data_IF_712400365984
#
_entry.id   IF_712400365984
#
_cell.length_a   1.000
_cell.length_b   1.000
_cell.length_c   1.000
_cell.angle_alpha   90.00
_cell.angle_beta   90.00
_cell.angle_gamma   90.00
#
_symmetry.space_group_name_H-M   'P 1'
#
loop_
_entity.id
_entity.type
_entity.pdbx_description
1 polymer ?
2 non-polymer ?
3 non-polymer ?
4 water ?
#
# COMPACT_ATOMS: atom_id res chain seq x y z
N UNK A 30 -25.04 -12.75 20.41
CA UNK A 30 -25.70 -13.32 19.21
C UNK A 30 -24.93 -12.80 18.00
N UNK A 31 -25.22 -13.30 16.78
CA UNK A 31 -24.78 -12.61 15.57
C UNK A 31 -25.45 -11.23 15.52
N UNK A 32 -26.72 -11.16 15.97
CA UNK A 32 -27.44 -9.91 16.22
C UNK A 32 -27.05 -9.42 17.63
N UNK A 33 -25.79 -8.98 17.76
CA UNK A 33 -25.24 -8.39 18.96
C UNK A 33 -24.43 -7.15 18.55
N UNK A 34 -24.26 -6.18 19.45
CA UNK A 34 -23.38 -5.05 19.19
C UNK A 34 -22.53 -4.78 20.44
N UNK A 35 -21.33 -4.24 20.24
CA UNK A 35 -20.39 -3.95 21.32
C UNK A 35 -19.96 -2.50 21.12
N UNK A 36 -19.60 -1.69 22.14
CA UNK A 36 -19.20 -0.31 21.82
C UNK A 36 -18.25 0.30 22.86
N UNK A 37 -17.57 1.39 22.46
CA UNK A 37 -16.81 2.22 23.41
C UNK A 37 -15.60 1.47 23.97
N UNK A 38 -15.86 0.34 24.66
CA UNK A 38 -14.77 -0.56 25.03
C UNK A 38 -14.09 -1.10 23.77
N UNK A 39 -14.92 -1.37 22.74
CA UNK A 39 -14.45 -1.68 21.39
C UNK A 39 -13.32 -0.73 20.98
N UNK A 40 -13.62 0.57 21.02
CA UNK A 40 -12.72 1.59 20.50
C UNK A 40 -11.38 1.49 21.21
N UNK A 41 -11.42 1.27 22.53
CA UNK A 41 -10.20 1.15 23.31
C UNK A 41 -9.44 -0.10 22.89
N UNK A 42 -10.16 -1.22 22.74
CA UNK A 42 -9.55 -2.49 22.38
C UNK A 42 -8.90 -2.40 21.00
N UNK A 43 -9.64 -1.86 20.03
CA UNK A 43 -9.13 -1.65 18.68
C UNK A 43 -7.77 -0.94 18.71
N UNK A 44 -7.68 0.18 19.43
CA UNK A 44 -6.46 0.96 19.43
C UNK A 44 -5.31 0.09 19.94
N UNK A 45 -5.57 -0.67 20.99
CA UNK A 45 -4.53 -1.47 21.60
C UNK A 45 -4.06 -2.48 20.56
N UNK A 46 -5.04 -3.15 19.96
CA UNK A 46 -4.74 -4.20 18.99
C UNK A 46 -3.99 -3.61 17.80
N UNK A 47 -4.43 -2.45 17.33
CA UNK A 47 -3.77 -1.79 16.22
C UNK A 47 -2.31 -1.46 16.52
N UNK A 48 -2.01 -1.04 17.77
CA UNK A 48 -0.65 -0.73 18.20
C UNK A 48 0.14 -2.03 18.29
N UNK A 49 -0.54 -3.11 18.68
CA UNK A 49 0.13 -4.39 18.77
C UNK A 49 0.54 -4.82 17.36
N UNK A 50 -0.33 -4.51 16.40
CA UNK A 50 -0.04 -4.79 15.01
C UNK A 50 1.18 -4.00 14.51
N UNK A 51 1.30 -2.72 14.90
CA UNK A 51 2.47 -1.94 14.58
C UNK A 51 3.72 -2.66 15.11
N UNK A 52 3.65 -3.12 16.36
CA UNK A 52 4.78 -3.78 16.97
C UNK A 52 5.11 -5.03 16.15
N UNK A 53 4.08 -5.76 15.72
CA UNK A 53 4.26 -6.93 14.88
C UNK A 53 5.07 -6.61 13.61
N UNK A 54 4.64 -5.55 12.91
CA UNK A 54 5.34 -5.12 11.72
C UNK A 54 6.84 -4.92 12.04
N UNK A 55 7.12 -4.24 13.15
CA UNK A 55 8.48 -3.90 13.52
C UNK A 55 9.29 -5.20 13.61
N UNK A 56 8.69 -6.23 14.23
CA UNK A 56 9.26 -7.56 14.38
C UNK A 56 9.53 -8.22 13.02
N UNK A 57 8.51 -8.19 12.17
CA UNK A 57 8.58 -8.80 10.86
C UNK A 57 9.71 -8.18 10.06
N UNK A 58 9.75 -6.84 10.07
CA UNK A 58 10.77 -6.07 9.38
C UNK A 58 12.16 -6.46 9.89
N UNK A 59 12.31 -6.48 11.23
CA UNK A 59 13.60 -6.70 11.86
C UNK A 59 14.10 -8.09 11.49
N UNK A 60 13.19 -9.07 11.53
CA UNK A 60 13.61 -10.45 11.38
C UNK A 60 13.44 -10.89 9.95
N UNK A 61 13.09 -9.94 9.07
CA UNK A 61 13.00 -10.22 7.63
C UNK A 61 12.10 -11.44 7.41
N UNK A 62 10.91 -11.42 8.02
CA UNK A 62 9.89 -12.41 7.79
C UNK A 62 8.72 -11.71 7.12
N UNK A 63 8.26 -12.27 5.99
CA UNK A 63 7.12 -11.75 5.25
C UNK A 63 5.80 -12.26 5.81
N UNK A 64 4.75 -11.48 5.61
CA UNK A 64 3.40 -11.82 6.04
C UNK A 64 2.47 -11.69 4.82
N UNK A 65 1.75 -12.76 4.50
CA UNK A 65 0.76 -12.75 3.44
C UNK A 65 -0.57 -13.03 4.09
N UNK A 66 -1.51 -12.09 3.93
CA UNK A 66 -2.82 -12.23 4.52
C UNK A 66 -3.85 -12.32 3.42
N UNK A 67 -4.67 -13.36 3.48
CA UNK A 67 -5.69 -13.63 2.48
C UNK A 67 -7.07 -13.44 3.09
N UNK A 68 -7.88 -12.62 2.42
CA UNK A 68 -9.25 -12.39 2.84
C UNK A 68 -10.15 -12.90 1.73
N UNK A 69 -11.02 -13.87 2.05
CA UNK A 69 -12.03 -14.33 1.12
C UNK A 69 -13.36 -14.30 1.87
N UNK A 70 -14.43 -14.01 1.15
CA UNK A 70 -15.78 -13.99 1.69
C UNK A 70 -16.70 -13.49 0.58
N UNK A 71 -18.01 -13.63 0.79
CA UNK A 71 -18.94 -13.12 -0.20
C UNK A 71 -18.97 -11.60 -0.08
N UNK A 72 -19.46 -10.89 -1.10
CA UNK A 72 -19.49 -9.44 -1.06
C UNK A 72 -20.39 -8.99 0.09
N UNK A 73 -20.04 -7.86 0.72
CA UNK A 73 -20.73 -7.28 1.87
C UNK A 73 -20.44 -8.01 3.17
N UNK A 74 -19.37 -8.80 3.19
CA UNK A 74 -19.04 -9.58 4.37
C UNK A 74 -18.14 -8.79 5.33
N UNK A 75 -17.47 -7.74 4.81
CA UNK A 75 -16.66 -6.84 5.63
C UNK A 75 -15.16 -7.07 5.51
N UNK A 76 -14.74 -7.76 4.46
CA UNK A 76 -13.32 -7.93 4.17
C UNK A 76 -12.53 -6.63 4.21
N UNK A 77 -12.93 -5.66 3.39
CA UNK A 77 -12.19 -4.40 3.27
C UNK A 77 -12.16 -3.62 4.58
N UNK A 78 -13.26 -3.69 5.34
CA UNK A 78 -13.37 -3.05 6.64
C UNK A 78 -12.31 -3.59 7.60
N UNK A 79 -12.21 -4.91 7.58
CA UNK A 79 -11.29 -5.61 8.45
C UNK A 79 -9.86 -5.26 8.09
N UNK A 80 -9.58 -5.25 6.79
CA UNK A 80 -8.28 -4.90 6.27
C UNK A 80 -7.89 -3.50 6.74
N UNK A 81 -8.83 -2.55 6.64
CA UNK A 81 -8.54 -1.16 7.00
C UNK A 81 -8.14 -1.05 8.47
N UNK A 82 -8.90 -1.74 9.31
CA UNK A 82 -8.70 -1.69 10.75
C UNK A 82 -7.40 -2.39 11.12
N UNK A 83 -7.01 -3.43 10.37
CA UNK A 83 -5.84 -4.21 10.68
C UNK A 83 -4.58 -3.38 10.51
N UNK A 84 -4.52 -2.66 9.39
CA UNK A 84 -3.31 -1.94 9.05
C UNK A 84 -3.39 -0.45 9.37
N UNK A 85 -4.44 0.02 10.08
CA UNK A 85 -4.60 1.44 10.35
C UNK A 85 -3.31 2.07 10.86
N UNK A 86 -2.68 1.46 11.89
CA UNK A 86 -1.56 2.10 12.56
C UNK A 86 -0.23 1.55 12.06
N UNK A 87 -0.26 0.65 11.07
CA UNK A 87 0.94 0.10 10.46
C UNK A 87 1.51 1.13 9.46
N UNK A 88 2.86 1.22 9.38
CA UNK A 88 3.52 2.12 8.44
C UNK A 88 3.21 1.72 7.00
N UNK A 89 2.78 2.67 6.14
CA UNK A 89 2.42 2.36 4.75
C UNK A 89 3.60 1.90 3.89
N UNK A 90 4.82 2.22 4.33
CA UNK A 90 6.02 1.76 3.67
C UNK A 90 6.18 0.24 3.82
N UNK A 91 5.50 -0.34 4.81
CA UNK A 91 5.71 -1.74 5.18
C UNK A 91 4.79 -2.68 4.44
N UNK A 92 3.66 -2.19 3.92
CA UNK A 92 2.60 -3.06 3.38
C UNK A 92 2.13 -2.60 2.00
N UNK A 93 1.59 -3.55 1.21
CA UNK A 93 0.75 -3.25 0.05
C UNK A 93 -0.48 -4.15 0.08
N UNK A 94 -1.67 -3.59 -0.13
CA UNK A 94 -2.92 -4.34 -0.19
C UNK A 94 -3.34 -4.49 -1.64
N UNK A 95 -3.59 -5.72 -2.09
CA UNK A 95 -3.94 -5.97 -3.48
C UNK A 95 -5.42 -6.27 -3.64
N UNK A 96 -6.23 -5.43 -4.30
CA UNK A 96 -7.54 -5.85 -4.75
C UNK A 96 -7.40 -6.83 -5.90
N UNK A 97 -8.09 -7.96 -5.77
CA UNK A 97 -8.03 -9.03 -6.76
C UNK A 97 -9.38 -9.16 -7.45
N UNK A 98 -9.32 -9.09 -8.77
CA UNK A 98 -10.49 -9.22 -9.64
C UNK A 98 -10.28 -10.41 -10.54
N UNK A 99 -11.23 -10.62 -11.42
CA UNK A 99 -11.10 -11.70 -12.38
C UNK A 99 -9.84 -11.50 -13.22
N UNK A 100 -9.15 -12.61 -13.57
CA UNK A 100 -8.00 -12.51 -14.47
C UNK A 100 -8.38 -11.87 -15.80
N UNK A 101 -7.60 -10.86 -16.19
CA UNK A 101 -7.73 -10.28 -17.52
C UNK A 101 -7.03 -11.20 -18.52
N UNK A 102 -7.28 -10.99 -19.83
CA UNK A 102 -6.65 -11.80 -20.87
C UNK A 102 -5.13 -11.93 -20.80
N UNK A 103 -4.44 -10.85 -20.46
CA UNK A 103 -2.98 -10.90 -20.44
C UNK A 103 -2.51 -11.84 -19.34
N UNK A 104 -3.25 -11.85 -18.22
CA UNK A 104 -3.00 -12.76 -17.12
C UNK A 104 -3.26 -14.22 -17.53
N UNK A 105 -4.27 -14.46 -18.39
CA UNK A 105 -4.59 -15.81 -18.85
C UNK A 105 -3.55 -16.40 -19.79
N UNK A 106 -2.61 -15.59 -20.27
CA UNK A 106 -1.51 -16.08 -21.09
C UNK A 106 -0.50 -16.86 -20.25
N UNK A 107 -0.40 -16.59 -18.94
CA UNK A 107 0.41 -17.41 -18.04
C UNK A 107 -0.42 -18.44 -17.25
N UNK A 108 0.23 -19.26 -16.39
CA UNK A 108 -0.44 -20.03 -15.35
C UNK A 108 -1.13 -19.16 -14.28
N UNK A 109 -2.17 -19.71 -13.63
CA UNK A 109 -3.07 -18.92 -12.77
C UNK A 109 -2.36 -18.30 -11.56
N UNK A 110 -1.35 -18.99 -11.04
CA UNK A 110 -0.65 -18.53 -9.86
C UNK A 110 0.33 -17.41 -10.15
N UNK A 111 0.67 -17.17 -11.43
CA UNK A 111 1.68 -16.18 -11.74
C UNK A 111 1.35 -14.77 -11.24
N UNK A 112 0.11 -14.31 -11.50
CA UNK A 112 -0.34 -13.02 -10.97
C UNK A 112 0.03 -12.89 -9.49
N UNK A 113 -0.16 -13.96 -8.71
CA UNK A 113 0.04 -13.89 -7.29
C UNK A 113 1.53 -13.89 -7.01
N UNK A 114 2.26 -14.66 -7.79
CA UNK A 114 3.69 -14.76 -7.59
C UNK A 114 4.32 -13.38 -7.75
N UNK A 115 3.88 -12.63 -8.76
CA UNK A 115 4.36 -11.28 -8.99
C UNK A 115 4.04 -10.36 -7.81
N UNK A 116 2.89 -10.54 -7.16
CA UNK A 116 2.44 -9.67 -6.08
C UNK A 116 2.93 -10.14 -4.71
N UNK A 117 3.83 -11.13 -4.66
CA UNK A 117 4.29 -11.62 -3.36
C UNK A 117 5.13 -10.52 -2.71
N UNK A 118 5.04 -10.38 -1.37
CA UNK A 118 5.89 -9.46 -0.62
C UNK A 118 7.32 -9.95 -0.53
N UNK A 119 8.26 -9.01 -0.44
CA UNK A 119 9.62 -9.37 -0.09
C UNK A 119 9.65 -9.71 1.40
N UNK A 120 10.67 -10.44 1.84
CA UNK A 120 10.84 -10.78 3.24
C UNK A 120 10.83 -9.50 4.08
N UNK A 121 10.02 -9.43 5.13
CA UNK A 121 9.98 -8.25 6.00
C UNK A 121 8.76 -7.39 5.71
N UNK A 122 8.02 -7.77 4.66
CA UNK A 122 6.97 -6.92 4.12
C UNK A 122 5.62 -7.64 4.15
N UNK A 123 4.54 -6.87 4.10
CA UNK A 123 3.22 -7.40 4.32
C UNK A 123 2.48 -7.25 3.01
N UNK A 124 1.83 -8.31 2.56
CA UNK A 124 0.92 -8.27 1.42
C UNK A 124 -0.45 -8.79 1.84
N UNK A 125 -1.47 -8.02 1.50
CA UNK A 125 -2.83 -8.34 1.80
C UNK A 125 -3.54 -8.54 0.49
N UNK A 126 -4.27 -9.63 0.38
CA UNK A 126 -5.02 -9.95 -0.81
C UNK A 126 -6.51 -9.91 -0.49
N UNK A 127 -7.25 -8.93 -1.02
CA UNK A 127 -8.70 -8.94 -1.06
C UNK A 127 -9.09 -9.85 -2.20
N UNK A 128 -9.58 -11.06 -1.87
CA UNK A 128 -9.68 -12.17 -2.79
C UNK A 128 -8.26 -12.60 -3.19
N UNK A 129 -8.11 -13.74 -3.88
CA UNK A 129 -6.83 -14.43 -3.89
C UNK A 129 -6.83 -15.56 -4.92
N UNK A 130 -5.80 -16.40 -4.82
CA UNK A 130 -5.71 -17.58 -5.63
C UNK A 130 -6.85 -18.55 -5.34
N UNK A 131 -7.47 -18.46 -4.16
CA UNK A 131 -8.55 -19.38 -3.82
C UNK A 131 -9.77 -19.19 -4.74
N UNK A 132 -9.73 -18.14 -5.56
CA UNK A 132 -10.72 -17.93 -6.61
C UNK A 132 -10.90 -19.17 -7.48
N UNK A 133 -9.80 -19.87 -7.69
CA UNK A 133 -9.75 -21.07 -8.52
C UNK A 133 -10.72 -22.10 -8.03
N UNK A 134 -10.75 -22.35 -6.71
CA UNK A 134 -11.60 -23.39 -6.14
C UNK A 134 -12.92 -22.81 -5.65
N UNK A 135 -13.17 -21.52 -5.90
CA UNK A 135 -14.42 -20.86 -5.51
C UNK A 135 -15.20 -20.34 -6.73
N UNK A 136 -15.07 -19.06 -7.04
CA UNK A 136 -15.83 -18.49 -8.14
C UNK A 136 -15.60 -19.26 -9.45
N UNK A 137 -14.34 -19.55 -9.77
CA UNK A 137 -14.02 -20.18 -11.04
C UNK A 137 -14.81 -21.47 -11.16
N UNK A 138 -14.90 -22.19 -10.03
CA UNK A 138 -15.59 -23.46 -9.97
C UNK A 138 -17.09 -23.29 -10.18
N UNK A 139 -17.66 -22.36 -9.42
CA UNK A 139 -19.10 -22.16 -9.46
C UNK A 139 -19.53 -21.68 -10.84
N UNK A 140 -18.79 -20.74 -11.45
CA UNK A 140 -19.22 -20.10 -12.68
C UNK A 140 -18.62 -20.82 -13.90
N UNK A 141 -17.96 -21.97 -13.70
CA UNK A 141 -17.49 -22.83 -14.78
C UNK A 141 -16.31 -22.25 -15.56
N UNK A 142 -15.61 -21.25 -15.01
CA UNK A 142 -14.40 -20.73 -15.62
C UNK A 142 -13.33 -21.81 -15.60
N UNK A 143 -13.35 -22.66 -14.56
CA UNK A 143 -12.40 -23.76 -14.47
C UNK A 143 -13.10 -25.10 -14.71
N UNK A 144 -12.53 -25.94 -15.59
CA UNK A 144 -12.92 -27.34 -15.74
C UNK A 144 -12.81 -28.03 -14.38
N UNK A 145 -13.54 -29.13 -14.23
CA UNK A 145 -13.51 -29.90 -12.98
C UNK A 145 -12.10 -30.37 -12.67
N UNK A 146 -11.36 -30.89 -13.66
CA UNK A 146 -10.01 -31.33 -13.37
C UNK A 146 -9.22 -30.14 -12.79
N UNK A 147 -9.37 -28.99 -13.45
CA UNK A 147 -8.64 -27.80 -13.06
C UNK A 147 -8.85 -27.45 -11.58
N UNK A 148 -10.11 -27.39 -11.16
CA UNK A 148 -10.37 -26.97 -9.78
C UNK A 148 -10.08 -28.12 -8.81
N UNK A 149 -10.31 -29.36 -9.22
CA UNK A 149 -10.05 -30.49 -8.34
C UNK A 149 -8.57 -30.59 -8.01
N UNK A 150 -7.71 -30.32 -9.01
CA UNK A 150 -6.27 -30.45 -8.80
C UNK A 150 -5.72 -29.28 -7.99
N UNK A 151 -6.48 -28.18 -7.94
CA UNK A 151 -5.99 -26.90 -7.45
C UNK A 151 -5.71 -26.91 -5.95
N UNK A 152 -6.55 -27.61 -5.17
CA UNK A 152 -6.35 -27.65 -3.70
C UNK A 152 -4.89 -28.05 -3.44
N UNK A 153 -4.42 -29.14 -4.06
CA UNK A 153 -3.07 -29.60 -3.76
C UNK A 153 -2.01 -28.63 -4.31
N UNK A 154 -2.28 -28.05 -5.48
CA UNK A 154 -1.41 -27.04 -6.06
C UNK A 154 -1.23 -25.89 -5.08
N UNK A 155 -2.37 -25.34 -4.62
CA UNK A 155 -2.35 -24.24 -3.67
C UNK A 155 -1.58 -24.61 -2.39
N UNK A 156 -1.80 -25.85 -1.90
CA UNK A 156 -1.17 -26.27 -0.66
C UNK A 156 0.34 -26.29 -0.85
N UNK A 157 0.75 -26.75 -2.03
CA UNK A 157 2.17 -26.85 -2.35
C UNK A 157 2.83 -25.50 -2.53
N UNK A 158 2.10 -24.56 -3.14
CA UNK A 158 2.57 -23.19 -3.27
C UNK A 158 2.80 -22.59 -1.88
N UNK A 159 1.77 -22.69 -1.05
CA UNK A 159 1.83 -22.07 0.27
C UNK A 159 2.98 -22.70 1.06
N UNK A 160 3.22 -24.01 0.89
CA UNK A 160 4.23 -24.70 1.68
C UNK A 160 5.63 -24.23 1.27
N UNK A 161 5.83 -23.98 -0.04
CA UNK A 161 7.10 -23.46 -0.54
C UNK A 161 7.44 -22.18 0.23
N UNK A 162 6.44 -21.32 0.40
CA UNK A 162 6.61 -20.07 1.13
C UNK A 162 6.81 -20.31 2.62
N UNK A 163 5.89 -21.06 3.27
CA UNK A 163 5.85 -21.18 4.72
C UNK A 163 7.09 -21.92 5.24
N UNK A 164 7.65 -22.81 4.41
CA UNK A 164 8.90 -23.50 4.74
C UNK A 164 10.06 -22.53 4.95
N UNK A 165 9.97 -21.36 4.34
CA UNK A 165 10.99 -20.35 4.51
C UNK A 165 10.53 -19.24 5.45
N UNK A 166 10.70 -17.99 5.01
CA UNK A 166 10.54 -16.83 5.85
C UNK A 166 9.27 -16.05 5.53
N UNK A 167 8.22 -16.75 5.13
CA UNK A 167 6.88 -16.18 5.01
C UNK A 167 5.95 -16.86 6.05
N UNK A 168 5.05 -16.04 6.58
CA UNK A 168 3.86 -16.45 7.30
C UNK A 168 2.60 -16.21 6.45
N UNK A 169 1.65 -17.15 6.49
CA UNK A 169 0.39 -17.01 5.78
C UNK A 169 -0.78 -17.24 6.72
N UNK A 170 -1.76 -16.34 6.71
CA UNK A 170 -3.05 -16.58 7.34
C UNK A 170 -4.11 -16.30 6.32
N UNK A 171 -5.18 -17.07 6.35
CA UNK A 171 -6.29 -16.91 5.43
C UNK A 171 -7.54 -16.73 6.26
N UNK A 172 -8.33 -15.72 5.92
CA UNK A 172 -9.55 -15.36 6.64
C UNK A 172 -10.77 -15.55 5.75
N UNK A 173 -11.78 -16.20 6.28
CA UNK A 173 -13.06 -16.24 5.62
C UNK A 173 -14.07 -15.50 6.44
N UNK A 174 -14.82 -14.61 5.81
CA UNK A 174 -15.83 -13.82 6.49
C UNK A 174 -17.22 -14.23 6.00
N UNK A 175 -18.12 -14.55 6.95
CA UNK A 175 -19.46 -14.99 6.63
C UNK A 175 -20.45 -14.03 7.30
N UNK A 176 -21.47 -13.64 6.52
CA UNK A 176 -22.61 -12.88 7.01
C UNK A 176 -23.85 -13.73 6.78
N UNK A 177 -24.73 -13.83 7.77
CA UNK A 177 -26.00 -14.50 7.56
C UNK A 177 -26.79 -13.76 6.46
N UNK A 208 -26.07 -17.90 -5.98
CA UNK A 208 -25.59 -19.30 -5.85
C UNK A 208 -24.93 -19.47 -4.48
N UNK A 209 -25.50 -18.80 -3.46
CA UNK A 209 -25.02 -18.83 -2.08
C UNK A 209 -24.82 -20.25 -1.52
N UNK A 210 -25.78 -21.19 -1.67
CA UNK A 210 -25.56 -22.57 -1.23
C UNK A 210 -24.35 -23.22 -1.90
N UNK A 211 -24.17 -23.01 -3.21
CA UNK A 211 -23.05 -23.58 -3.94
C UNK A 211 -21.73 -23.04 -3.38
N UNK A 212 -21.70 -21.74 -3.05
CA UNK A 212 -20.55 -21.13 -2.40
C UNK A 212 -20.24 -21.84 -1.08
N UNK A 213 -21.24 -22.07 -0.21
CA UNK A 213 -20.93 -22.66 1.08
C UNK A 213 -20.30 -24.03 0.83
N UNK A 214 -20.83 -24.79 -0.14
CA UNK A 214 -20.29 -26.10 -0.44
C UNK A 214 -18.82 -26.01 -0.87
N UNK A 215 -18.52 -25.07 -1.77
CA UNK A 215 -17.18 -24.83 -2.28
C UNK A 215 -16.20 -24.41 -1.18
N UNK A 216 -16.69 -23.50 -0.33
CA UNK A 216 -15.90 -23.03 0.79
C UNK A 216 -15.51 -24.19 1.71
N UNK A 217 -16.46 -25.08 1.99
CA UNK A 217 -16.22 -26.13 2.95
C UNK A 217 -15.11 -27.02 2.39
N UNK A 218 -15.20 -27.34 1.11
CA UNK A 218 -14.20 -28.23 0.56
C UNK A 218 -12.82 -27.55 0.63
N UNK A 219 -12.79 -26.24 0.32
CA UNK A 219 -11.59 -25.46 0.49
C UNK A 219 -11.05 -25.68 1.90
N UNK A 220 -11.90 -25.44 2.89
CA UNK A 220 -11.49 -25.54 4.28
C UNK A 220 -10.92 -26.93 4.59
N UNK A 221 -11.63 -27.99 4.18
CA UNK A 221 -11.19 -29.37 4.40
C UNK A 221 -9.81 -29.60 3.80
N UNK A 222 -9.62 -29.19 2.53
CA UNK A 222 -8.43 -29.59 1.81
C UNK A 222 -7.25 -28.66 2.03
N UNK A 223 -7.45 -27.36 2.36
CA UNK A 223 -6.36 -26.39 2.38
C UNK A 223 -6.14 -25.78 3.76
N UNK A 224 -6.81 -26.26 4.83
CA UNK A 224 -6.52 -25.73 6.16
C UNK A 224 -5.33 -26.51 6.73
N UNK A 225 -4.23 -25.80 7.01
CA UNK A 225 -2.95 -26.39 7.39
C UNK A 225 -2.34 -25.52 8.48
N UNK A 226 -1.47 -26.11 9.32
CA UNK A 226 -0.90 -25.44 10.49
C UNK A 226 -0.18 -24.17 10.08
N UNK A 227 0.72 -24.29 9.09
CA UNK A 227 1.53 -23.20 8.60
C UNK A 227 0.72 -22.20 7.76
N UNK A 228 -0.42 -22.62 7.19
CA UNK A 228 -1.33 -21.72 6.50
C UNK A 228 -2.78 -21.96 6.95
N UNK A 229 -3.15 -21.51 8.16
CA UNK A 229 -4.52 -21.68 8.67
C UNK A 229 -5.61 -20.93 7.94
N UNK A 230 -6.81 -21.52 7.92
CA UNK A 230 -8.03 -20.84 7.56
C UNK A 230 -8.69 -20.42 8.87
N UNK A 231 -9.10 -19.15 8.98
CA UNK A 231 -9.80 -18.61 10.13
C UNK A 231 -11.16 -18.09 9.66
N UNK A 232 -12.23 -18.58 10.28
CA UNK A 232 -13.59 -18.24 9.91
C UNK A 232 -14.06 -17.17 10.88
N UNK A 233 -14.61 -16.06 10.34
CA UNK A 233 -15.02 -14.91 11.12
C UNK A 233 -16.48 -14.62 10.84
N UNK A 234 -17.30 -14.52 11.89
CA UNK A 234 -18.69 -14.15 11.77
C UNK A 234 -18.78 -12.64 11.61
N UNK A 235 -19.43 -12.18 10.52
CA UNK A 235 -19.35 -10.81 10.04
C UNK A 235 -20.60 -9.96 10.31
N UNK A 236 -21.63 -10.59 10.90
CA UNK A 236 -22.90 -9.91 11.13
C UNK A 236 -22.68 -8.67 12.00
N UNK A 237 -21.91 -8.80 13.08
CA UNK A 237 -21.38 -7.66 13.83
C UNK A 237 -19.98 -7.33 13.33
N UNK A 238 -19.87 -6.18 12.68
CA UNK A 238 -18.64 -5.78 12.00
C UNK A 238 -17.55 -5.59 13.05
N UNK A 239 -17.93 -5.05 14.23
CA UNK A 239 -16.95 -4.76 15.26
C UNK A 239 -16.28 -6.04 15.76
N UNK A 240 -17.11 -7.08 16.04
CA UNK A 240 -16.63 -8.40 16.42
C UNK A 240 -15.57 -8.87 15.42
N UNK A 241 -15.96 -8.80 14.15
CA UNK A 241 -15.10 -9.30 13.08
C UNK A 241 -13.74 -8.57 13.08
N UNK A 242 -13.78 -7.26 13.22
CA UNK A 242 -12.55 -6.50 13.12
C UNK A 242 -11.64 -6.89 14.28
N UNK A 243 -12.22 -7.04 15.47
CA UNK A 243 -11.44 -7.46 16.62
C UNK A 243 -10.90 -8.87 16.38
N UNK A 244 -11.74 -9.74 15.85
CA UNK A 244 -11.35 -11.13 15.70
C UNK A 244 -10.13 -11.22 14.78
N UNK A 245 -10.20 -10.49 13.66
CA UNK A 245 -9.15 -10.55 12.67
C UNK A 245 -7.82 -10.12 13.27
N UNK A 246 -7.86 -9.07 14.09
CA UNK A 246 -6.66 -8.55 14.72
C UNK A 246 -6.13 -9.56 15.75
N UNK A 247 -7.02 -10.11 16.56
CA UNK A 247 -6.59 -11.07 17.56
C UNK A 247 -5.97 -12.30 16.90
N UNK A 248 -6.60 -12.84 15.87
CA UNK A 248 -6.08 -14.05 15.23
C UNK A 248 -4.76 -13.76 14.53
N UNK A 249 -4.64 -12.60 13.89
CA UNK A 249 -3.40 -12.25 13.21
C UNK A 249 -2.26 -12.18 14.23
N UNK A 250 -2.52 -11.52 15.34
CA UNK A 250 -1.50 -11.33 16.35
C UNK A 250 -1.04 -12.66 16.95
N UNK A 251 -2.00 -13.53 17.26
CA UNK A 251 -1.65 -14.80 17.88
C UNK A 251 -0.75 -15.66 17.00
N UNK A 252 -1.09 -15.76 15.70
CA UNK A 252 -0.32 -16.58 14.77
C UNK A 252 1.11 -16.07 14.76
N UNK A 253 1.24 -14.74 14.78
CA UNK A 253 2.57 -14.15 14.71
C UNK A 253 3.32 -14.52 15.99
N UNK A 254 2.66 -14.46 17.15
CA UNK A 254 3.32 -14.81 18.39
C UNK A 254 3.76 -16.27 18.40
N UNK A 255 2.91 -17.16 17.91
CA UNK A 255 3.26 -18.56 17.85
C UNK A 255 4.46 -18.72 16.91
N UNK A 256 4.52 -17.96 15.83
CA UNK A 256 5.67 -18.07 14.94
C UNK A 256 6.95 -17.57 15.63
N UNK A 257 6.79 -16.48 16.37
CA UNK A 257 7.91 -15.94 17.13
C UNK A 257 8.43 -17.00 18.09
N UNK A 258 7.55 -17.83 18.66
CA UNK A 258 7.94 -18.92 19.54
C UNK A 258 8.60 -20.02 18.72
N UNK A 259 8.10 -20.33 17.54
CA UNK A 259 8.67 -21.41 16.76
C UNK A 259 10.12 -21.07 16.42
N UNK A 260 10.35 -19.87 15.94
CA UNK A 260 11.71 -19.38 15.78
C UNK A 260 12.03 -18.83 17.15
N UNK A 261 13.28 -18.64 17.55
CA UNK A 261 13.47 -18.18 18.93
C UNK A 261 13.57 -16.66 18.96
N UNK A 262 12.44 -15.94 18.96
CA UNK A 262 12.48 -14.53 18.60
C UNK A 262 11.63 -13.68 19.55
N UNK A 263 11.96 -12.38 19.68
CA UNK A 263 11.21 -11.39 20.45
C UNK A 263 11.19 -11.81 21.93
N UNK B 36 -5.91 24.38 19.17
CA UNK B 36 -5.18 23.17 18.71
C UNK B 36 -6.07 21.91 18.69
N UNK B 37 -7.13 21.86 19.51
CA UNK B 37 -8.15 20.82 19.44
C UNK B 37 -8.85 20.96 18.09
N UNK B 38 -8.96 22.21 17.61
CA UNK B 38 -9.53 22.47 16.30
C UNK B 38 -8.63 21.87 15.21
N UNK B 39 -7.31 21.89 15.41
CA UNK B 39 -6.37 21.17 14.55
C UNK B 39 -6.87 19.74 14.26
N UNK B 40 -7.18 18.99 15.32
CA UNK B 40 -7.61 17.60 15.16
C UNK B 40 -8.83 17.53 14.25
N UNK B 41 -9.73 18.49 14.40
CA UNK B 41 -10.94 18.54 13.61
C UNK B 41 -10.60 18.91 12.16
N UNK B 42 -9.67 19.84 11.97
CA UNK B 42 -9.21 20.25 10.64
C UNK B 42 -8.59 19.07 9.91
N UNK B 43 -7.68 18.37 10.60
CA UNK B 43 -7.02 17.20 10.04
C UNK B 43 -8.06 16.19 9.53
N UNK B 44 -9.05 15.88 10.36
CA UNK B 44 -10.04 14.90 10.00
C UNK B 44 -10.70 15.32 8.69
N UNK B 45 -11.08 16.59 8.63
CA UNK B 45 -11.81 17.07 7.48
C UNK B 45 -10.93 16.89 6.25
N UNK B 46 -9.68 17.31 6.38
CA UNK B 46 -8.75 17.24 5.27
C UNK B 46 -8.56 15.80 4.83
N UNK B 47 -8.38 14.90 5.79
CA UNK B 47 -8.20 13.49 5.49
C UNK B 47 -9.40 12.91 4.72
N UNK B 48 -10.62 13.30 5.10
CA UNK B 48 -11.81 12.82 4.43
C UNK B 48 -11.86 13.43 3.04
N UNK B 49 -11.37 14.66 2.90
CA UNK B 49 -11.37 15.31 1.61
C UNK B 49 -10.42 14.55 0.69
N UNK B 50 -9.34 14.06 1.28
CA UNK B 50 -8.40 13.22 0.55
C UNK B 50 -9.05 11.91 0.07
N UNK B 51 -9.88 11.28 0.91
CA UNK B 51 -10.67 10.11 0.52
C UNK B 51 -11.48 10.45 -0.73
N UNK B 52 -12.18 11.58 -0.69
CA UNK B 52 -13.03 11.99 -1.80
C UNK B 52 -12.17 12.16 -3.03
N UNK B 53 -10.98 12.75 -2.86
CA UNK B 53 -10.04 12.96 -3.95
C UNK B 53 -9.73 11.64 -4.65
N UNK B 54 -9.32 10.66 -3.85
CA UNK B 54 -9.01 9.36 -4.41
C UNK B 54 -10.19 8.83 -5.23
N UNK B 55 -11.40 8.94 -4.67
CA UNK B 55 -12.59 8.40 -5.31
C UNK B 55 -12.74 9.01 -6.70
N UNK B 56 -12.49 10.33 -6.79
CA UNK B 56 -12.52 11.10 -8.02
C UNK B 56 -11.44 10.63 -8.99
N UNK B 57 -10.21 10.50 -8.49
CA UNK B 57 -9.08 10.09 -9.29
C UNK B 57 -9.38 8.74 -9.93
N UNK B 58 -9.87 7.82 -9.10
CA UNK B 58 -10.22 6.47 -9.53
C UNK B 58 -11.28 6.52 -10.64
N UNK B 59 -12.34 7.29 -10.39
CA UNK B 59 -13.49 7.35 -11.28
C UNK B 59 -13.03 7.92 -12.62
N UNK B 60 -12.19 8.97 -12.57
CA UNK B 60 -11.83 9.71 -13.77
C UNK B 60 -10.52 9.18 -14.32
N UNK B 61 -10.04 8.09 -13.73
CA UNK B 61 -8.87 7.37 -14.23
C UNK B 61 -7.72 8.36 -14.44
N UNK B 62 -7.45 9.20 -13.43
CA UNK B 62 -6.29 10.08 -13.42
C UNK B 62 -5.38 9.64 -12.29
N UNK B 63 -4.09 9.48 -12.58
CA UNK B 63 -3.11 9.03 -11.61
C UNK B 63 -2.49 10.20 -10.87
N UNK B 64 -1.97 9.89 -9.67
CA UNK B 64 -1.43 10.88 -8.75
C UNK B 64 -0.07 10.39 -8.28
N UNK B 65 0.95 11.20 -8.50
CA UNK B 65 2.30 10.87 -8.09
C UNK B 65 2.70 11.97 -7.11
N UNK B 66 3.07 11.56 -5.90
CA UNK B 66 3.48 12.51 -4.88
C UNK B 66 4.93 12.24 -4.53
N UNK B 67 5.74 13.29 -4.58
CA UNK B 67 7.15 13.21 -4.26
C UNK B 67 7.43 13.97 -2.96
N UNK B 68 8.12 13.31 -2.03
CA UNK B 68 8.55 13.92 -0.80
C UNK B 68 10.07 13.88 -0.78
N UNK B 69 10.70 15.04 -0.71
CA UNK B 69 12.14 15.10 -0.52
C UNK B 69 12.43 16.00 0.67
N UNK B 70 13.50 15.68 1.39
CA UNK B 70 13.99 16.50 2.48
C UNK B 70 15.13 15.78 3.18
N UNK B 71 15.87 16.51 4.00
CA UNK B 71 16.92 15.86 4.79
C UNK B 71 16.24 15.07 5.90
N UNK B 72 16.96 14.13 6.52
CA UNK B 72 16.36 13.24 7.50
C UNK B 72 15.81 14.06 8.67
N UNK B 73 14.72 13.57 9.27
CA UNK B 73 14.03 14.17 10.41
C UNK B 73 13.10 15.30 10.00
N UNK B 74 12.93 15.52 8.69
CA UNK B 74 12.14 16.61 8.19
C UNK B 74 10.65 16.40 8.46
N UNK B 75 10.22 15.14 8.71
CA UNK B 75 8.81 14.81 8.96
C UNK B 75 8.10 14.22 7.75
N UNK B 76 8.86 13.76 6.74
CA UNK B 76 8.32 13.17 5.53
C UNK B 76 7.33 12.05 5.84
N UNK B 77 7.77 11.04 6.58
CA UNK B 77 6.96 9.88 6.86
C UNK B 77 5.69 10.23 7.63
N UNK B 78 5.79 11.19 8.56
CA UNK B 78 4.66 11.64 9.36
C UNK B 78 3.58 12.24 8.45
N UNK B 79 4.07 13.06 7.51
CA UNK B 79 3.20 13.75 6.57
C UNK B 79 2.49 12.73 5.68
N UNK B 80 3.26 11.76 5.21
CA UNK B 80 2.72 10.71 4.37
C UNK B 80 1.63 9.94 5.12
N UNK B 81 1.89 9.60 6.38
CA UNK B 81 0.92 8.84 7.18
C UNK B 81 -0.41 9.60 7.29
N UNK B 82 -0.30 10.91 7.54
CA UNK B 82 -1.46 11.75 7.77
C UNK B 82 -2.24 11.89 6.48
N UNK B 83 -1.53 11.97 5.35
CA UNK B 83 -2.14 12.20 4.05
C UNK B 83 -3.05 11.03 3.69
N UNK B 84 -2.53 9.81 3.86
CA UNK B 84 -3.23 8.62 3.40
C UNK B 84 -4.00 7.90 4.51
N UNK B 85 -4.14 8.49 5.70
CA UNK B 85 -4.76 7.79 6.81
C UNK B 85 -6.11 7.22 6.41
N UNK B 86 -6.99 8.03 5.82
CA UNK B 86 -8.36 7.61 5.61
C UNK B 86 -8.55 7.17 4.15
N UNK B 87 -7.46 7.19 3.36
CA UNK B 87 -7.49 6.69 1.98
C UNK B 87 -7.49 5.16 1.98
N UNK B 88 -8.24 4.57 1.04
CA UNK B 88 -8.29 3.11 0.89
C UNK B 88 -6.91 2.56 0.50
N UNK B 89 -6.40 1.52 1.19
CA UNK B 89 -5.06 0.96 0.90
C UNK B 89 -4.96 0.30 -0.48
N UNK B 90 -6.12 -0.11 -1.00
CA UNK B 90 -6.24 -0.62 -2.36
C UNK B 90 -5.88 0.45 -3.39
N UNK B 91 -5.96 1.73 -3.00
CA UNK B 91 -5.85 2.82 -3.95
C UNK B 91 -4.44 3.31 -4.14
N UNK B 92 -3.52 3.00 -3.22
CA UNK B 92 -2.22 3.68 -3.14
C UNK B 92 -1.10 2.68 -2.84
N UNK B 93 0.12 3.03 -3.26
CA UNK B 93 1.34 2.38 -2.79
C UNK B 93 2.37 3.44 -2.41
N UNK B 94 3.01 3.28 -1.25
CA UNK B 94 4.07 4.21 -0.83
C UNK B 94 5.43 3.55 -1.02
N UNK B 95 6.35 4.18 -1.76
CA UNK B 95 7.63 3.56 -2.06
C UNK B 95 8.74 4.20 -1.25
N UNK B 96 9.39 3.46 -0.33
CA UNK B 96 10.65 3.93 0.25
C UNK B 96 11.75 3.83 -0.78
N UNK B 97 12.48 4.93 -0.98
CA UNK B 97 13.49 5.01 -2.01
C UNK B 97 14.86 5.16 -1.36
N UNK B 98 15.73 4.22 -1.75
CA UNK B 98 17.05 4.10 -1.20
C UNK B 98 18.08 4.30 -2.29
N UNK B 99 19.34 4.33 -1.89
CA UNK B 99 20.38 4.49 -2.89
C UNK B 99 20.34 3.32 -3.87
N UNK B 100 20.53 3.58 -5.19
CA UNK B 100 20.40 2.52 -6.19
C UNK B 100 21.31 1.34 -5.91
N UNK B 101 20.72 0.16 -5.93
CA UNK B 101 21.47 -1.07 -5.80
C UNK B 101 22.11 -1.40 -7.16
N UNK B 102 23.08 -2.33 -7.20
CA UNK B 102 23.75 -2.68 -8.46
C UNK B 102 22.86 -3.06 -9.63
N UNK B 103 21.76 -3.77 -9.36
CA UNK B 103 20.90 -4.24 -10.44
C UNK B 103 20.23 -3.04 -11.11
N UNK B 104 19.92 -2.03 -10.30
CA UNK B 104 19.34 -0.79 -10.75
C UNK B 104 20.36 -0.02 -11.60
N UNK B 105 21.63 -0.08 -11.23
CA UNK B 105 22.71 0.63 -11.95
C UNK B 105 22.96 0.05 -13.35
N UNK B 106 22.48 -1.17 -13.63
CA UNK B 106 22.63 -1.78 -14.95
C UNK B 106 21.71 -1.10 -15.98
N UNK B 107 20.59 -0.50 -15.55
CA UNK B 107 19.76 0.32 -16.43
C UNK B 107 20.04 1.82 -16.24
N UNK B 108 19.31 2.68 -16.97
CA UNK B 108 19.25 4.12 -16.73
C UNK B 108 18.68 4.46 -15.34
N UNK B 109 19.03 5.65 -14.83
CA UNK B 109 18.62 6.05 -13.49
C UNK B 109 17.10 6.16 -13.29
N UNK B 110 16.39 6.56 -14.36
CA UNK B 110 14.95 6.77 -14.26
C UNK B 110 14.17 5.46 -14.26
N UNK B 111 14.80 4.36 -14.71
CA UNK B 111 14.07 3.12 -14.86
C UNK B 111 13.41 2.61 -13.57
N UNK B 112 14.13 2.65 -12.44
CA UNK B 112 13.57 2.28 -11.15
C UNK B 112 12.21 2.94 -10.96
N UNK B 113 12.15 4.23 -11.31
CA UNK B 113 10.94 5.01 -11.03
C UNK B 113 9.88 4.61 -12.04
N UNK B 114 10.31 4.42 -13.28
CA UNK B 114 9.38 4.05 -14.32
C UNK B 114 8.65 2.76 -13.94
N UNK B 115 9.37 1.79 -13.38
CA UNK B 115 8.75 0.54 -12.91
C UNK B 115 7.73 0.79 -11.81
N UNK B 116 7.98 1.76 -10.94
CA UNK B 116 7.11 2.03 -9.80
C UNK B 116 5.94 2.97 -10.11
N UNK B 117 5.78 3.39 -11.37
CA UNK B 117 4.76 4.37 -11.69
C UNK B 117 3.38 3.77 -11.46
N UNK B 118 2.42 4.56 -10.94
CA UNK B 118 1.05 4.11 -10.72
C UNK B 118 0.28 3.99 -12.01
N UNK B 119 -0.72 3.11 -12.01
CA UNK B 119 -1.66 3.06 -13.11
C UNK B 119 -2.52 4.31 -13.02
N UNK B 120 -3.18 4.64 -14.13
CA UNK B 120 -4.20 5.67 -14.13
C UNK B 120 -5.23 5.33 -13.06
N UNK B 121 -5.58 6.32 -12.22
CA UNK B 121 -6.59 6.15 -11.20
C UNK B 121 -6.01 5.80 -9.83
N UNK B 122 -4.68 5.69 -9.74
CA UNK B 122 -4.04 5.16 -8.55
C UNK B 122 -3.01 6.15 -8.04
N UNK B 123 -2.60 5.98 -6.78
CA UNK B 123 -1.73 6.92 -6.13
C UNK B 123 -0.41 6.23 -5.88
N UNK B 124 0.68 6.92 -6.20
CA UNK B 124 2.02 6.50 -5.84
C UNK B 124 2.70 7.60 -5.03
N UNK B 125 3.31 7.19 -3.92
CA UNK B 125 4.02 8.12 -3.05
C UNK B 125 5.48 7.68 -3.05
N UNK B 126 6.38 8.66 -3.20
CA UNK B 126 7.79 8.38 -3.19
C UNK B 126 8.41 9.09 -1.99
N UNK B 127 8.86 8.36 -0.97
CA UNK B 127 9.74 8.90 0.05
C UNK B 127 11.15 8.89 -0.54
N UNK B 128 11.64 10.09 -0.89
CA UNK B 128 12.77 10.28 -1.81
C UNK B 128 12.35 9.78 -3.21
N UNK B 129 13.17 10.04 -4.23
CA UNK B 129 12.69 10.06 -5.61
C UNK B 129 13.85 10.18 -6.61
N UNK B 130 13.48 10.43 -7.87
CA UNK B 130 14.45 10.66 -8.92
C UNK B 130 15.28 11.91 -8.65
N UNK B 131 14.78 12.82 -7.80
CA UNK B 131 15.48 14.06 -7.54
C UNK B 131 16.81 13.79 -6.81
N UNK B 132 17.01 12.53 -6.40
CA UNK B 132 18.25 12.11 -5.78
C UNK B 132 19.46 12.44 -6.66
N UNK B 133 19.23 12.36 -7.97
CA UNK B 133 20.27 12.61 -8.95
C UNK B 133 20.81 14.03 -8.82
N UNK B 134 19.93 15.03 -8.61
CA UNK B 134 20.35 16.41 -8.49
C UNK B 134 20.55 16.84 -7.03
N UNK B 135 20.47 15.87 -6.09
CA UNK B 135 20.70 16.14 -4.66
C UNK B 135 21.87 15.31 -4.16
N UNK B 136 21.59 14.22 -3.45
CA UNK B 136 22.61 13.41 -2.83
C UNK B 136 23.65 13.01 -3.86
N UNK B 137 23.24 12.53 -5.04
CA UNK B 137 24.19 11.98 -6.01
C UNK B 137 25.21 13.07 -6.35
N UNK B 138 24.71 14.31 -6.47
CA UNK B 138 25.55 15.47 -6.75
C UNK B 138 26.53 15.74 -5.63
N UNK B 139 26.00 15.84 -4.41
CA UNK B 139 26.79 16.20 -3.25
C UNK B 139 27.88 15.16 -3.00
N UNK B 140 27.58 13.86 -3.12
CA UNK B 140 28.51 12.81 -2.75
C UNK B 140 29.32 12.33 -3.96
N UNK B 141 29.13 12.97 -5.14
CA UNK B 141 29.90 12.66 -6.33
C UNK B 141 29.55 11.31 -6.95
N UNK B 142 28.38 10.74 -6.61
CA UNK B 142 27.90 9.53 -7.26
C UNK B 142 27.60 9.83 -8.72
N UNK B 143 27.16 11.07 -9.00
CA UNK B 143 26.93 11.52 -10.36
C UNK B 143 27.98 12.56 -10.77
N UNK B 144 28.58 12.35 -11.95
CA UNK B 144 29.41 13.36 -12.61
C UNK B 144 28.64 14.68 -12.72
N UNK B 145 29.39 15.77 -12.85
CA UNK B 145 28.81 17.10 -13.03
C UNK B 145 27.92 17.12 -14.27
N UNK B 146 28.38 16.52 -15.39
CA UNK B 146 27.54 16.56 -16.56
C UNK B 146 26.21 15.88 -16.23
N UNK B 147 26.33 14.72 -15.56
CA UNK B 147 25.16 13.90 -15.25
C UNK B 147 24.13 14.74 -14.49
N UNK B 148 24.56 15.44 -13.44
CA UNK B 148 23.57 16.13 -12.61
C UNK B 148 23.13 17.41 -13.30
N UNK B 149 24.02 18.06 -14.04
CA UNK B 149 23.67 19.30 -14.73
C UNK B 149 22.59 19.04 -15.78
N UNK B 150 22.70 17.90 -16.48
CA UNK B 150 21.77 17.57 -17.55
C UNK B 150 20.42 17.11 -16.97
N UNK B 151 20.43 16.67 -15.71
CA UNK B 151 19.32 15.94 -15.12
C UNK B 151 18.09 16.82 -14.95
N UNK B 152 18.29 18.10 -14.62
CA UNK B 152 17.16 19.00 -14.40
C UNK B 152 16.24 18.91 -15.62
N UNK B 153 16.80 19.05 -16.83
CA UNK B 153 15.98 19.05 -18.04
C UNK B 153 15.37 17.66 -18.30
N UNK B 154 16.18 16.61 -18.07
CA UNK B 154 15.72 15.24 -18.20
C UNK B 154 14.47 15.03 -17.32
N UNK B 155 14.60 15.40 -16.04
CA UNK B 155 13.52 15.24 -15.09
C UNK B 155 12.28 16.03 -15.53
N UNK B 156 12.49 17.25 -16.01
CA UNK B 156 11.37 18.08 -16.39
C UNK B 156 10.62 17.42 -17.54
N UNK B 157 11.40 16.83 -18.46
CA UNK B 157 10.83 16.18 -19.63
C UNK B 157 10.08 14.91 -19.27
N UNK B 158 10.64 14.13 -18.34
CA UNK B 158 9.94 12.97 -17.80
C UNK B 158 8.58 13.38 -17.22
N UNK B 159 8.62 14.37 -16.33
CA UNK B 159 7.40 14.81 -15.67
C UNK B 159 6.36 15.29 -16.69
N UNK B 160 6.82 16.01 -17.73
CA UNK B 160 5.91 16.57 -18.72
C UNK B 160 5.23 15.46 -19.52
N UNK B 161 5.98 14.38 -19.82
CA UNK B 161 5.45 13.27 -20.61
C UNK B 161 4.24 12.74 -19.86
N UNK B 162 4.37 12.64 -18.53
CA UNK B 162 3.31 12.11 -17.68
C UNK B 162 2.15 13.07 -17.60
N UNK B 163 2.48 14.32 -17.21
CA UNK B 163 1.46 15.33 -16.91
C UNK B 163 0.62 15.67 -18.14
N UNK B 164 1.24 15.59 -19.34
CA UNK B 164 0.53 15.86 -20.58
C UNK B 164 -0.61 14.86 -20.81
N UNK B 165 -0.52 13.68 -20.19
CA UNK B 165 -1.61 12.71 -20.24
C UNK B 165 -2.50 12.79 -19.00
N UNK B 166 -2.70 11.64 -18.35
CA UNK B 166 -3.63 11.52 -17.23
C UNK B 166 -2.90 11.28 -15.91
N UNK B 167 -1.74 11.94 -15.72
CA UNK B 167 -1.09 11.99 -14.41
C UNK B 167 -1.10 13.42 -13.84
N UNK B 168 -1.23 13.53 -12.50
CA UNK B 168 -0.99 14.71 -11.68
C UNK B 168 0.23 14.49 -10.80
N UNK B 169 1.08 15.52 -10.68
CA UNK B 169 2.33 15.39 -9.92
C UNK B 169 2.46 16.59 -9.00
N UNK B 170 2.76 16.33 -7.74
CA UNK B 170 3.15 17.35 -6.79
C UNK B 170 4.43 16.90 -6.13
N UNK B 171 5.30 17.84 -5.85
CA UNK B 171 6.57 17.56 -5.19
C UNK B 171 6.63 18.43 -3.95
N UNK B 172 7.04 17.83 -2.83
CA UNK B 172 7.08 18.50 -1.54
C UNK B 172 8.51 18.47 -1.01
N UNK B 173 8.99 19.63 -0.57
CA UNK B 173 10.24 19.67 0.17
C UNK B 173 9.98 20.08 1.60
N UNK B 174 10.55 19.33 2.52
CA UNK B 174 10.40 19.54 3.94
C UNK B 174 11.77 19.87 4.52
N UNK B 175 11.82 20.99 5.25
CA UNK B 175 13.03 21.48 5.89
C UNK B 175 12.67 21.67 7.36
N UNK B 176 13.61 21.25 8.21
CA UNK B 176 13.54 21.58 9.63
C UNK B 176 14.69 22.52 9.92
N UNK B 177 14.34 23.69 10.45
CA UNK B 177 15.29 24.72 10.85
C UNK B 177 15.29 24.82 12.38
N UNK B 208 27.09 18.66 5.67
CA UNK B 208 26.97 19.06 4.24
C UNK B 208 25.65 19.79 3.99
N UNK B 209 24.94 20.16 5.09
CA UNK B 209 23.63 20.80 5.03
C UNK B 209 23.62 22.07 4.17
N UNK B 210 24.60 22.99 4.29
CA UNK B 210 24.66 24.14 3.38
C UNK B 210 24.73 23.74 1.91
N UNK B 211 25.52 22.71 1.57
CA UNK B 211 25.62 22.25 0.19
C UNK B 211 24.26 21.75 -0.32
N UNK B 212 23.54 21.01 0.55
CA UNK B 212 22.18 20.56 0.26
C UNK B 212 21.26 21.75 0.00
N UNK B 213 21.31 22.80 0.82
CA UNK B 213 20.37 23.90 0.63
C UNK B 213 20.65 24.54 -0.74
N UNK B 214 21.92 24.66 -1.11
CA UNK B 214 22.28 25.22 -2.41
C UNK B 214 21.71 24.37 -3.55
N UNK B 215 21.89 23.04 -3.44
CA UNK B 215 21.40 22.08 -4.42
C UNK B 215 19.88 22.14 -4.56
N UNK B 216 19.19 22.23 -3.42
CA UNK B 216 17.75 22.31 -3.40
C UNK B 216 17.27 23.55 -4.16
N UNK B 217 17.96 24.68 -3.96
CA UNK B 217 17.50 25.92 -4.57
C UNK B 217 17.61 25.79 -6.08
N UNK B 218 18.71 25.19 -6.54
CA UNK B 218 18.89 25.02 -7.98
C UNK B 218 17.77 24.15 -8.53
N UNK B 219 17.48 23.06 -7.79
CA UNK B 219 16.38 22.18 -8.13
C UNK B 219 15.12 23.02 -8.27
N UNK B 220 14.81 23.81 -7.24
CA UNK B 220 13.58 24.58 -7.23
C UNK B 220 13.54 25.51 -8.44
N UNK B 221 14.64 26.23 -8.70
CA UNK B 221 14.74 27.13 -9.84
C UNK B 221 14.40 26.40 -11.13
N UNK B 222 15.10 25.28 -11.38
CA UNK B 222 15.03 24.60 -12.66
C UNK B 222 13.81 23.70 -12.82
N UNK B 223 13.28 23.06 -11.76
CA UNK B 223 12.27 22.01 -11.90
C UNK B 223 10.92 22.40 -11.30
N UNK B 224 10.71 23.63 -10.85
CA UNK B 224 9.37 24.00 -10.41
C UNK B 224 8.57 24.45 -11.61
N UNK B 225 7.47 23.75 -11.90
CA UNK B 225 6.70 23.96 -13.12
C UNK B 225 5.22 23.87 -12.78
N UNK B 226 4.39 24.49 -13.62
CA UNK B 226 2.94 24.51 -13.42
C UNK B 226 2.39 23.09 -13.30
N UNK B 227 2.73 22.24 -14.26
CA UNK B 227 2.33 20.84 -14.36
C UNK B 227 2.85 20.00 -13.19
N UNK B 228 4.05 20.35 -12.68
CA UNK B 228 4.69 19.65 -11.59
C UNK B 228 5.27 20.64 -10.58
N UNK B 229 4.41 21.26 -9.75
CA UNK B 229 4.87 22.17 -8.69
C UNK B 229 5.78 21.61 -7.60
N UNK B 230 6.75 22.42 -7.16
CA UNK B 230 7.48 22.18 -5.91
C UNK B 230 6.83 23.01 -4.81
N UNK B 231 6.51 22.38 -3.67
CA UNK B 231 5.93 23.03 -2.51
C UNK B 231 6.89 22.89 -1.33
N UNK B 232 7.18 24.02 -0.68
CA UNK B 232 8.11 24.05 0.45
C UNK B 232 7.30 24.02 1.73
N UNK B 233 7.61 23.09 2.65
CA UNK B 233 6.89 22.96 3.90
C UNK B 233 7.88 23.20 5.03
N UNK B 234 7.55 24.19 5.88
CA UNK B 234 8.34 24.51 7.05
C UNK B 234 8.05 23.47 8.13
N UNK B 235 9.12 22.84 8.65
CA UNK B 235 9.00 21.61 9.44
C UNK B 235 9.01 21.84 10.95
N UNK B 236 9.17 23.09 11.37
CA UNK B 236 9.37 23.44 12.77
C UNK B 236 8.14 22.99 13.58
N UNK B 237 6.94 23.35 13.10
CA UNK B 237 5.72 22.82 13.68
C UNK B 237 5.21 21.68 12.81
N UNK B 238 5.29 20.44 13.34
CA UNK B 238 4.94 19.26 12.56
C UNK B 238 3.46 19.30 12.18
N UNK B 239 2.61 19.77 13.10
CA UNK B 239 1.18 19.76 12.85
C UNK B 239 0.82 20.67 11.67
N UNK B 240 1.39 21.88 11.65
CA UNK B 240 1.20 22.81 10.55
C UNK B 240 1.55 22.11 9.23
N UNK B 241 2.73 21.49 9.21
CA UNK B 241 3.24 20.84 8.03
C UNK B 241 2.27 19.76 7.52
N UNK B 242 1.76 18.95 8.42
CA UNK B 242 0.89 17.86 7.99
C UNK B 242 -0.36 18.44 7.33
N UNK B 243 -0.90 19.49 7.93
CA UNK B 243 -2.03 20.21 7.37
C UNK B 243 -1.64 20.79 6.00
N UNK B 244 -0.43 21.35 5.93
CA UNK B 244 -0.03 22.03 4.72
C UNK B 244 0.01 21.04 3.56
N UNK B 245 0.61 19.87 3.80
CA UNK B 245 0.74 18.87 2.77
C UNK B 245 -0.63 18.46 2.23
N UNK B 246 -1.59 18.27 3.12
CA UNK B 246 -2.92 17.88 2.72
C UNK B 246 -3.60 19.00 1.95
N UNK B 247 -3.45 20.24 2.44
CA UNK B 247 -4.08 21.36 1.77
C UNK B 247 -3.51 21.54 0.38
N UNK B 248 -2.19 21.50 0.25
CA UNK B 248 -1.58 21.74 -1.04
C UNK B 248 -1.93 20.60 -2.02
N UNK B 249 -1.96 19.37 -1.51
CA UNK B 249 -2.27 18.23 -2.36
C UNK B 249 -3.66 18.42 -2.95
N UNK B 250 -4.61 18.77 -2.07
CA UNK B 250 -6.00 18.85 -2.48
C UNK B 250 -6.17 19.97 -3.50
N UNK B 251 -5.49 21.10 -3.27
CA UNK B 251 -5.57 22.27 -4.13
C UNK B 251 -5.17 21.94 -5.55
N UNK B 252 -3.98 21.32 -5.71
CA UNK B 252 -3.47 21.02 -7.03
C UNK B 252 -4.45 20.10 -7.75
N UNK B 253 -5.03 19.16 -7.00
CA UNK B 253 -6.01 18.26 -7.61
C UNK B 253 -7.20 19.07 -8.10
N UNK B 254 -7.70 20.02 -7.29
CA UNK B 254 -8.87 20.80 -7.66
C UNK B 254 -8.56 21.65 -8.89
N UNK B 255 -7.36 22.25 -8.91
CA UNK B 255 -6.90 23.04 -10.04
C UNK B 255 -6.97 22.22 -11.31
N UNK B 256 -6.45 21.00 -11.20
CA UNK B 256 -6.40 20.13 -12.36
C UNK B 256 -7.80 19.72 -12.81
N UNK B 257 -8.66 19.44 -11.85
CA UNK B 257 -10.03 19.03 -12.16
C UNK B 257 -10.70 20.07 -13.05
N UNK B 258 -10.49 21.35 -12.69
CA UNK B 258 -11.07 22.49 -13.37
C UNK B 258 -10.48 22.56 -14.78
N UNK B 259 -9.16 22.40 -14.87
CA UNK B 259 -8.50 22.46 -16.15
C UNK B 259 -9.09 21.38 -17.07
N UNK B 260 -9.37 20.18 -16.56
CA UNK B 260 -9.99 19.16 -17.37
C UNK B 260 -11.50 19.22 -17.28
N UNK B 261 -12.02 20.27 -16.64
CA UNK B 261 -13.46 20.50 -16.58
C UNK B 261 -14.26 19.35 -15.97
N UNK B 262 -13.83 18.86 -14.80
CA UNK B 262 -14.60 17.90 -14.01
C UNK B 262 -14.82 18.47 -12.59
N UNK B 263 -15.86 17.98 -11.86
CA UNK B 263 -16.08 18.33 -10.45
C UNK B 263 -15.14 19.45 -10.03
#
# INVERSE_FOLDING_TARGET
MGSSHHHHHHSSGLVPRGSHMTQNIKNLDLSIELDKKMYKKKLEVLQYEMLNAQQFLLKNKIGLILVFEGMDAAGKGGAIKRLIERVDPRGYVVHPISAPQPHELRYNYLQRFWRKLPQHGQIAVFDRSWYGRVLVERIEGFATKDEWSRAYEEINNFEKILTAGDYIIIKFWLHVSDEEQLKRFKEREQNPYKSWKLTDEDWRNREKSPQYIEAANEMFEKTDKKNAPWVLVAGNDKKYARIQVLQETLAHIEREALKRGLHLTNVLDKAHLEDAESSSLNILNEKKK
MGSSHHHHHHSSGLVPRGSHMTQNIKNLDLSIELDKKMYKKKLEVLQYEMLNAQQFLLKNKIGLILVFEGMDAAGKGGAIKRLIERVDPRGYVVHPISAPQPHELRYNYLQRFWRKLPQHGQIAVFDRSWYGRVLVERIEGFATKDEWSRAYEEINNFEKILTAGDYIIIKFWLHVSDEEQLKRFKEREQNPYKSWKLTDEDWRNREKSPQYIEAANEMFEKTDKKNAPWVLVAGNDKKYARIQVLQETLAHIEREALKRGLHLTNVLDKAHLEDAESSSLNILNEKKK
#
